data_IF_655158544443
#
_entry.id   IF_655158544443
#
_cell.length_a   1.000
_cell.length_b   1.000
_cell.length_c   1.000
_cell.angle_alpha   90.00
_cell.angle_beta   90.00
_cell.angle_gamma   90.00
#
_symmetry.space_group_name_H-M   'P 1'
#
loop_
_entity.id
_entity.type
_entity.pdbx_description
1 polymer ?
#
# COMPACT_ATOMS: atom_id res chain seq x y z
N UNK A 1 2.31 -5.52 -13.32
CA UNK A 1 3.34 -5.76 -12.63
C UNK A 1 4.51 -4.60 -13.36
N UNK A 2 4.69 -4.04 -12.11
CA UNK A 2 5.26 -3.01 -12.78
C UNK A 2 7.26 -2.86 -11.68
N UNK A 3 7.84 -2.45 -12.28
CA UNK A 3 9.49 -2.29 -11.47
C UNK A 3 9.72 -0.76 -11.25
N UNK A 4 10.38 -0.65 -10.32
CA UNK A 4 10.27 0.90 -9.79
C UNK A 4 11.79 0.72 -9.71
N UNK A 5 12.63 2.29 -9.78
CA UNK A 5 14.08 2.41 -9.48
C UNK A 5 14.08 2.18 -7.75
N UNK A 6 15.11 1.80 -7.42
CA UNK A 6 15.10 1.78 -5.89
C UNK A 6 15.18 3.37 -5.31
N UNK A 7 15.76 4.27 -6.41
CA UNK A 7 15.49 6.05 -6.09
C UNK A 7 14.59 6.01 -5.82
N UNK A 8 13.01 5.93 -6.03
CA UNK A 8 11.48 6.29 -6.19
C UNK A 8 10.81 4.95 -5.01
N UNK A 9 11.83 4.44 -4.41
CA UNK A 9 11.11 3.69 -3.04
C UNK A 9 9.83 4.31 -2.02
N UNK A 10 10.65 5.63 -1.58
CA UNK A 10 9.71 6.42 -1.29
C UNK A 10 8.86 7.04 -1.52
N UNK A 11 8.31 6.93 -2.95
CA UNK A 11 7.25 7.43 -3.60
C UNK A 11 6.10 6.16 -3.74
N UNK A 12 6.88 5.25 -4.33
CA UNK A 12 6.29 3.43 -4.07
C UNK A 12 6.16 2.97 -3.45
N UNK A 13 6.89 3.26 -1.98
CA UNK A 13 6.70 2.22 -0.75
C UNK A 13 6.74 3.27 0.65
N UNK A 14 5.23 4.09 0.61
CA UNK A 14 5.45 5.50 1.16
C UNK A 14 5.66 5.33 2.72
N UNK A 15 6.80 5.69 3.38
CA UNK A 15 7.22 5.47 4.73
C UNK A 15 7.60 3.92 4.98
N UNK A 16 8.16 3.01 4.17
CA UNK A 16 8.59 1.88 4.85
C UNK A 16 10.54 2.47 3.91
N UNK A 17 10.78 1.82 5.09
CA UNK A 17 12.94 1.81 4.86
C UNK A 17 12.58 0.94 3.40
N UNK A 18 14.03 1.42 2.83
CA UNK A 18 14.36 1.28 1.18
C UNK A 18 14.46 -0.26 1.68
N UNK A 19 13.42 -1.09 0.52
CA UNK A 19 13.64 -2.44 0.62
C UNK A 19 15.08 -2.89 0.53
N UNK A 20 15.58 -3.94 1.33
CA UNK A 20 17.10 -4.39 0.57
C UNK A 20 16.36 -5.53 -0.31
N UNK A 21 18.20 -5.33 -1.78
CA UNK A 21 17.05 -5.75 -3.16
C UNK A 21 16.96 -7.20 -3.49
N UNK A 22 16.57 -7.49 -2.22
CA UNK A 22 15.95 -8.91 -2.26
C UNK A 22 14.39 -8.97 -1.43
N UNK A 23 14.16 -8.13 -1.03
CA UNK A 23 12.55 -8.53 -0.59
C UNK A 23 11.71 -7.09 -0.68
N UNK A 24 11.75 -6.45 -1.74
CA UNK A 24 10.49 -5.60 -2.44
C UNK A 24 9.53 -6.58 -2.50
N UNK A 25 8.36 -6.72 -1.80
CA UNK A 25 7.54 -7.27 -1.87
C UNK A 25 6.09 -6.12 -1.72
N UNK A 26 5.50 -5.90 -2.44
CA UNK A 26 4.13 -5.21 -2.55
C UNK A 26 3.34 -6.08 -3.58
N UNK A 27 2.09 -5.95 -2.81
CA UNK A 27 0.76 -6.19 -3.41
C UNK A 27 -0.12 -4.82 -3.75
N UNK A 28 -0.70 -4.62 -5.09
CA UNK A 28 -1.99 -4.18 -5.32
C UNK A 28 -3.19 -4.76 -5.15
N UNK A 29 -4.32 -4.45 -4.12
CA UNK A 29 -5.28 -4.84 -4.57
C UNK A 29 -6.69 -3.72 -5.10
N UNK A 30 -7.01 -4.19 -6.46
CA UNK A 30 -7.85 -3.19 -6.76
C UNK A 30 -9.68 -3.47 -6.66
N UNK A 31 -9.98 -2.62 -6.17
CA UNK A 31 -11.15 -2.99 -5.66
C UNK A 31 -12.58 -1.88 -6.97
N UNK A 32 -13.65 -2.34 -7.03
CA UNK A 32 -14.56 -2.04 -7.61
C UNK A 32 -14.55 -0.54 -8.79
N UNK A 33 -14.80 0.21 -7.36
CA UNK A 33 -14.90 1.87 -7.07
C UNK A 33 -15.04 2.18 -5.98
N UNK A 34 -14.53 3.87 -6.01
CA UNK A 34 -13.92 4.73 -4.80
C UNK A 34 -14.93 4.47 -3.65
N UNK A 35 -15.59 4.18 -3.81
CA UNK A 35 -17.10 4.15 -2.59
C UNK A 35 -16.06 2.71 -1.90
N UNK A 36 -16.19 1.20 -3.07
CA UNK A 36 -15.24 0.31 -2.39
C UNK A 36 -13.78 1.19 -1.35
N UNK A 37 -13.31 1.93 -1.98
CA UNK A 37 -11.69 2.36 -1.54
C UNK A 37 -12.21 2.54 -0.42
N UNK A 38 -13.11 3.59 -0.02
CA UNK A 38 -13.62 4.55 1.06
C UNK A 38 -13.85 3.32 2.28
N UNK A 39 -14.58 2.17 2.02
CA UNK A 39 -15.10 1.50 2.67
C UNK A 39 -14.35 0.23 3.21
N UNK A 40 -13.32 -0.16 2.07
CA UNK A 40 -12.09 -0.55 2.26
C UNK A 40 -11.27 0.04 3.54
N UNK A 41 -11.09 1.52 3.50
CA UNK A 41 -10.15 2.01 4.70
C UNK A 41 -10.97 2.11 5.94
N UNK A 42 -11.88 2.30 5.73
CA UNK A 42 -12.69 2.87 7.36
C UNK A 42 -12.76 1.31 7.83
N UNK A 43 -12.95 -0.22 7.44
CA UNK A 43 -12.30 -1.44 7.48
C UNK A 43 -11.42 -1.64 7.97
N UNK A 44 -10.40 -1.20 7.89
CA UNK A 44 -9.04 -1.15 7.97
C UNK A 44 -8.43 -0.40 8.84
N UNK A 45 -8.84 0.93 9.11
CA UNK A 45 -9.06 1.73 10.39
C UNK A 45 -9.76 1.24 11.59
N UNK A 46 -10.60 0.43 11.73
CA UNK A 46 -11.32 0.11 12.40
C UNK A 46 -10.75 -0.55 13.39
N UNK A 47 -9.63 -1.65 12.65
CA UNK A 47 -8.87 -1.86 13.34
C UNK A 47 -7.49 -1.98 14.65
N UNK A 48 -7.35 -0.43 13.81
CA UNK A 48 -6.00 0.47 14.54
C UNK A 48 -4.87 0.39 13.79
N UNK A 49 -5.30 -0.12 12.28
CA UNK A 49 -4.10 -0.24 11.38
C UNK A 49 -3.82 1.04 11.05
N UNK A 50 -2.51 1.47 10.73
CA UNK A 50 -2.55 2.76 10.22
C UNK A 50 -2.55 2.56 8.58
N UNK A 51 -2.47 3.66 8.18
CA UNK A 51 -2.62 3.88 6.48
C UNK A 51 -1.91 4.85 6.59
N UNK A 52 -1.56 5.13 4.89
CA UNK A 52 -0.86 6.35 4.09
C UNK A 52 -1.91 6.49 3.07
N UNK A 53 -2.26 7.94 2.81
CA UNK A 53 -3.31 8.14 1.41
C UNK A 53 -2.01 7.44 0.23
N UNK A 54 -2.69 7.30 -0.98
CA UNK A 54 -1.52 7.29 -2.11
C UNK A 54 -2.68 8.22 -3.34
N UNK A 55 -2.27 8.58 -4.18
CA UNK A 55 -3.30 9.46 -5.29
C UNK A 55 -4.35 9.01 -5.71
N UNK A 56 -4.57 7.51 -5.49
CA UNK A 56 -5.57 6.80 -6.28
C UNK A 56 -6.34 5.96 -4.96
N UNK A 57 -5.86 6.18 -3.84
CA UNK A 57 -6.65 5.42 -2.99
C UNK A 57 -5.41 5.32 -1.14
N UNK A 58 -5.00 4.45 -0.84
CA UNK A 58 -4.48 4.09 0.16
C UNK A 58 -3.36 2.58 0.33
N UNK A 59 -2.53 3.31 1.37
CA UNK A 59 -0.98 2.03 1.79
C UNK A 59 -1.13 1.42 2.86
N UNK A 60 -0.68 0.34 3.26
CA UNK A 60 -1.20 -0.30 4.13
C UNK A 60 0.48 -0.84 3.79
N UNK A 61 1.32 -0.31 5.30
CA UNK A 61 2.56 -0.69 6.01
C UNK A 61 3.31 -2.15 5.95
N UNK A 62 4.26 -3.03 5.14
CA UNK A 62 4.38 -4.11 5.40
C UNK A 62 4.45 -4.11 7.20
N UNK A 63 4.87 -3.88 8.03
CA UNK A 63 5.25 -3.81 9.07
C UNK A 63 3.29 -4.05 10.11
N UNK A 64 2.56 -3.55 9.46
CA UNK A 64 1.00 -3.77 9.72
C UNK A 64 0.29 -4.90 8.71
N UNK A 65 0.95 -4.80 7.95
CA UNK A 65 0.88 -6.13 6.83
C UNK A 65 1.46 -7.34 6.68
N UNK A 66 1.97 -7.86 7.76
CA UNK A 66 2.67 -9.05 8.04
C UNK A 66 3.82 -8.97 7.13
N UNK A 67 4.47 -8.75 5.95
CA UNK A 67 5.74 -8.30 5.60
C UNK A 67 5.56 -8.07 4.12
N UNK A 68 4.31 -7.80 3.49
CA UNK A 68 4.46 -6.84 2.20
C UNK A 68 3.17 -5.76 2.79
N UNK A 69 3.74 -4.65 1.38
CA UNK A 69 2.89 -3.33 1.62
C UNK A 69 2.22 -3.81 0.70
N UNK A 70 1.05 -3.29 1.32
CA UNK A 70 -0.80 -3.64 0.68
C UNK A 70 -1.40 -1.61 0.07
N UNK A 71 -1.24 -1.89 -1.06
CA UNK A 71 -1.92 -1.02 -2.03
C UNK A 71 -3.77 -1.17 -2.29
N UNK A 72 -4.58 -0.11 -1.57
CA UNK A 72 -5.70 -0.58 -2.42
C UNK A 72 -6.31 0.78 -3.52
N UNK A 73 -6.53 0.52 -4.28
CA UNK A 73 -7.06 1.58 -4.99
C UNK A 73 -8.71 1.27 -6.64
N UNK A 74 -8.79 1.75 -7.05
CA UNK A 74 -9.79 1.34 -7.82
C UNK A 74 -9.15 0.85 -9.48
N UNK A 75 -9.92 0.32 -10.29
CA UNK A 75 -9.46 -0.25 -11.33
C UNK A 75 -10.22 0.72 -12.37
#
# INVERSE_FOLDING_TARGET
MQIVRASDAVEALPGEPVPASSYLAAMTILVDDVDDVDDSHKIVESSGTVTRPTGDGFFISARHAYGAGLFFTTG
#
